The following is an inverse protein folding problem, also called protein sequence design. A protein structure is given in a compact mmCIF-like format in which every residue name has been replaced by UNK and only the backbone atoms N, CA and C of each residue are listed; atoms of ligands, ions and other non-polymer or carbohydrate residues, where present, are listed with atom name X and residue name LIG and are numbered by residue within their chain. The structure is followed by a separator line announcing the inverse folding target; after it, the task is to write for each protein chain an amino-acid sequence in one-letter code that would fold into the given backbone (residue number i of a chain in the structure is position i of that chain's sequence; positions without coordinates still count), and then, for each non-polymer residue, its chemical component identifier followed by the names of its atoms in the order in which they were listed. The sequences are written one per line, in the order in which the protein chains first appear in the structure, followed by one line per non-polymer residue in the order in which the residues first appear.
data_IF_193484523697
#
_entry.id   IF_193484523697
#
_cell.length_a   1.000
_cell.length_b   1.000
_cell.length_c   1.000
_cell.angle_alpha   90.00
_cell.angle_beta   90.00
_cell.angle_gamma   90.00
#
_symmetry.space_group_name_H-M   'P 1'
#
loop_
_entity.id
_entity.type
_entity.pdbx_description
1 polymer ?
#
# COMPACT_ATOMS: atom_id res chain seq x y z
N UNK A 1 9.33 -24.92 -2.58
CA UNK A 1 8.85 -24.03 -3.67
C UNK A 1 7.17 -24.03 -3.22
N UNK A 2 7.37 -23.03 -2.26
CA UNK A 2 5.88 -21.89 -2.09
C UNK A 2 5.09 -20.93 -2.73
N UNK A 3 5.02 -21.31 -3.92
CA UNK A 3 4.56 -20.08 -4.90
C UNK A 3 3.61 -20.50 -5.46
N UNK A 4 2.75 -21.68 -5.29
CA UNK A 4 1.59 -22.13 -6.30
C UNK A 4 0.57 -22.53 -6.09
N UNK A 5 -0.12 -21.79 -4.37
CA UNK A 5 -1.15 -21.90 -4.11
C UNK A 5 -1.74 -20.63 -2.75
N UNK A 6 -1.61 -19.68 -3.75
CA UNK A 6 -2.30 -18.57 -3.37
C UNK A 6 -3.43 -18.31 -4.44
N UNK A 7 -4.84 -18.72 -4.06
CA UNK A 7 -5.71 -18.57 -4.67
C UNK A 7 -6.28 -16.89 -5.11
N UNK A 8 -5.42 -16.03 -4.53
CA UNK A 8 -5.28 -14.49 -4.73
C UNK A 8 -3.72 -14.23 -5.49
N UNK A 9 -3.44 -14.80 -6.25
CA UNK A 9 -2.56 -14.63 -7.65
C UNK A 9 -2.77 -13.71 -8.95
N UNK A 10 -4.03 -13.93 -9.35
CA UNK A 10 -4.11 -13.43 -10.41
C UNK A 10 -6.12 -13.16 -10.32
N UNK A 11 -6.60 -11.69 -10.24
CA UNK A 11 -8.04 -11.81 -10.76
C UNK A 11 -8.69 -10.44 -9.90
N UNK A 12 -9.93 -10.17 -10.48
CA UNK A 12 -10.70 -8.89 -9.74
C UNK A 12 -10.59 -9.70 -7.66
N UNK A 13 -10.41 -10.61 -7.65
CA UNK A 13 -10.64 -11.68 -6.42
C UNK A 13 -9.45 -11.06 -5.58
N UNK A 14 -8.62 -10.82 -5.53
CA UNK A 14 -7.58 -10.28 -4.91
C UNK A 14 -7.98 -9.20 -4.28
N UNK A 15 -7.53 -9.13 -2.74
CA UNK A 15 -7.94 -8.09 -1.78
C UNK A 15 -7.21 -6.98 -2.28
N UNK A 16 -8.05 -5.83 -2.05
CA UNK A 16 -7.19 -4.36 -2.49
C UNK A 16 -6.05 -4.11 -1.55
N UNK A 17 -5.59 -4.19 -0.25
CA UNK A 17 -4.44 -4.39 0.16
C UNK A 17 -3.55 -4.80 -0.17
N UNK A 18 -3.63 -6.24 -0.95
CA UNK A 18 -2.67 -7.65 -1.31
C UNK A 18 -1.99 -6.32 -2.20
N UNK A 19 -3.45 -6.03 -3.64
CA UNK A 19 -2.83 -5.06 -4.74
C UNK A 19 -1.99 -3.84 -4.46
N UNK A 20 -1.95 -2.99 -3.41
CA UNK A 20 -2.21 -2.14 -2.87
C UNK A 20 -0.35 -2.75 -2.54
N UNK A 21 0.05 -3.54 -1.61
CA UNK A 21 1.31 -3.79 -0.90
C UNK A 21 2.14 -4.73 -2.54
N UNK A 22 1.62 -4.96 -3.47
CA UNK A 22 2.84 -5.78 -4.53
C UNK A 22 2.83 -4.31 -5.52
N UNK A 23 2.09 -3.56 -5.43
CA UNK A 23 2.96 -2.31 -5.88
C UNK A 23 3.77 -1.47 -5.32
N UNK A 24 3.75 -1.20 -4.13
CA UNK A 24 4.68 -0.83 -3.08
C UNK A 24 5.76 -1.55 -3.18
N UNK A 25 5.90 -2.85 -3.56
CA UNK A 25 7.00 -3.66 -3.42
C UNK A 25 7.35 -3.44 -5.15
N UNK A 26 6.95 -3.41 -5.76
CA UNK A 26 7.16 -3.34 -7.10
C UNK A 26 7.75 -1.91 -7.51
N UNK A 27 7.29 -0.59 -7.21
CA UNK A 27 7.37 0.52 -7.60
C UNK A 27 8.45 1.38 -6.77
N UNK A 28 8.12 1.18 -5.53
CA UNK A 28 9.10 1.71 -3.96
C UNK A 28 10.07 0.92 -3.94
N UNK A 29 9.73 -0.71 -3.15
CA UNK A 29 10.65 -1.56 -3.02
C UNK A 29 10.50 -2.45 -2.01
N UNK A 30 10.65 -3.80 -1.32
CA UNK A 30 10.45 -4.61 -0.09
C UNK A 30 10.66 -3.85 1.23
N UNK A 31 12.08 -3.15 1.41
CA UNK A 31 12.31 -2.16 2.33
C UNK A 31 10.96 -1.01 3.06
N UNK A 32 10.66 -0.09 2.26
CA UNK A 32 9.45 1.10 2.13
C UNK A 32 8.50 -0.12 2.56
N UNK A 33 7.98 -0.93 2.13
CA UNK A 33 6.46 -2.31 2.48
C UNK A 33 6.69 -2.29 3.80
N UNK A 34 7.77 -2.79 4.13
CA UNK A 34 8.38 -3.69 5.39
C UNK A 34 7.91 -2.39 6.70
N UNK A 35 8.82 -1.44 6.04
CA UNK A 35 8.27 0.15 6.98
C UNK A 35 6.97 0.13 7.78
N UNK A 36 6.14 -0.25 6.82
CA UNK A 36 4.62 0.27 7.00
C UNK A 36 3.64 -0.93 7.72
N UNK A 37 4.96 -1.69 8.08
CA UNK A 37 3.85 -2.56 9.11
C UNK A 37 3.47 -2.36 10.74
N UNK A 38 2.10 -2.48 10.26
CA UNK A 38 1.47 -2.05 12.11
C UNK A 38 1.43 -0.33 11.93
N UNK A 39 1.72 0.06 10.84
CA UNK A 39 1.19 1.60 10.84
C UNK A 39 0.14 1.84 9.02
N UNK A 40 -1.11 1.58 9.58
CA UNK A 40 -1.98 1.87 8.20
C UNK A 40 -1.83 3.14 7.73
N UNK A 41 -1.33 4.64 8.06
CA UNK A 41 -0.96 5.62 7.51
C UNK A 41 0.11 5.80 6.50
N UNK A 42 1.43 5.08 7.12
CA UNK A 42 2.24 4.96 7.22
C UNK A 42 2.24 3.73 5.30
N UNK A 43 1.05 2.73 5.48
CA UNK A 43 0.86 2.14 4.28
C UNK A 43 0.52 2.77 3.10
N UNK A 44 -0.89 4.23 3.11
CA UNK A 44 -1.07 4.63 2.59
C UNK A 44 -0.64 5.52 1.72
N UNK A 45 0.69 6.41 2.36
CA UNK A 45 1.95 7.11 1.87
C UNK A 45 2.50 6.27 1.27
N UNK A 46 2.83 5.17 1.54
CA UNK A 46 3.96 4.61 0.31
C UNK A 46 3.29 3.57 -0.27
N UNK A 47 1.80 3.41 -0.23
CA UNK A 47 0.85 3.36 -1.31
C UNK A 47 0.76 5.06 -2.77
N UNK A 48 0.67 5.96 -2.04
CA UNK A 48 0.72 7.18 -2.53
C UNK A 48 1.80 7.14 -3.31
N UNK A 49 2.92 7.29 -3.00
CA UNK A 49 4.47 7.05 -3.67
C UNK A 49 3.97 6.23 -4.73
N UNK A 50 4.07 4.96 -4.92
CA UNK A 50 3.89 4.13 -6.23
C UNK A 50 3.07 4.58 -6.93
N UNK A 51 1.80 5.15 -6.50
CA UNK A 51 0.76 5.83 -7.52
C UNK A 51 1.09 7.05 -8.03
N UNK A 52 2.20 8.17 -7.40
CA UNK A 52 2.79 8.81 -8.37
C UNK A 52 3.85 8.69 -9.23
N UNK A 53 4.41 7.78 -8.93
CA UNK A 53 5.21 6.86 -10.31
C UNK A 53 4.66 6.48 -11.61
N UNK A 54 3.02 6.44 -11.75
CA UNK A 54 2.15 6.29 -12.85
C UNK A 54 1.63 7.72 -12.82
N UNK A 55 1.78 8.55 -12.39
CA UNK A 55 0.86 10.33 -12.70
C UNK A 55 -0.66 10.14 -12.44
N UNK A 56 -0.99 9.21 -10.63
CA UNK A 56 -1.79 8.72 -10.12
C UNK A 56 -1.48 9.83 -9.03
N UNK A 57 -2.68 10.57 -8.59
CA UNK A 57 -2.88 11.33 -7.60
C UNK A 57 -4.21 10.75 -6.60
N UNK A 58 -3.79 9.92 -5.70
CA UNK A 58 -5.11 9.60 -4.74
C UNK A 58 -5.33 10.50 -3.65
N UNK A 59 -4.10 10.79 -2.84
CA UNK A 59 -4.94 11.49 -1.12
C UNK A 59 -4.28 12.78 -1.02
N UNK A 60 -4.57 13.88 -0.63
CA UNK A 60 -3.79 15.22 -0.43
C UNK A 60 -3.39 14.97 0.85
N UNK A 61 -2.17 16.02 1.49
CA UNK A 61 -1.46 15.71 2.57
C UNK A 61 -2.44 16.29 3.99
N UNK A 62 -3.30 16.73 3.52
CA UNK A 62 -4.23 17.35 4.56
C UNK A 62 -5.07 15.75 5.27
N UNK A 63 -5.20 15.11 4.00
CA UNK A 63 -6.41 13.78 4.32
C UNK A 63 -5.42 12.59 5.30
N UNK A 64 -3.88 12.55 5.26
CA UNK A 64 -2.72 11.84 5.69
C UNK A 64 -2.95 12.60 7.22
N UNK A 65 -2.68 13.58 7.43
CA UNK A 65 -2.83 14.83 8.47
C UNK A 65 -3.95 14.44 9.86
N UNK A 66 -5.44 14.15 8.98
CA UNK A 66 -6.81 13.72 9.47
C UNK A 66 -6.50 12.59 10.23
N UNK A 67 -6.24 11.31 9.10
CA UNK A 67 -6.02 9.77 9.11
C UNK A 67 -5.35 9.61 10.50
N UNK A 68 -3.88 10.25 10.55
CA UNK A 68 -3.18 9.79 11.65
C UNK A 68 -3.62 10.60 12.80
N UNK A 69 -4.37 11.67 12.70
CA UNK A 69 -4.67 12.15 13.99
C UNK A 69 -6.47 11.14 14.97
N UNK A 70 -6.94 10.51 13.61
CA UNK A 70 -7.79 9.99 13.64
C UNK A 70 -7.44 8.51 14.41
N UNK A 71 -6.45 7.98 13.84
CA UNK A 71 -5.85 6.56 14.48
C UNK A 71 -4.61 6.24 15.25
N UNK A 72 -4.44 7.07 15.97
CA UNK A 72 -3.71 7.75 17.40
C UNK A 72 -4.92 7.74 18.46
N UNK A 73 -5.92 7.65 18.49
CA UNK A 73 -7.45 6.90 18.95
C UNK A 73 -7.32 5.30 19.98
#
# INVERSE_FOLDING_TARGET
MIMERSWFGIGSLVPVGMKMAMEIEKEVGKKRLVETIGDAVAFLEAYQEAALKKSYYLLEDETFHKLRTLLKA
#
